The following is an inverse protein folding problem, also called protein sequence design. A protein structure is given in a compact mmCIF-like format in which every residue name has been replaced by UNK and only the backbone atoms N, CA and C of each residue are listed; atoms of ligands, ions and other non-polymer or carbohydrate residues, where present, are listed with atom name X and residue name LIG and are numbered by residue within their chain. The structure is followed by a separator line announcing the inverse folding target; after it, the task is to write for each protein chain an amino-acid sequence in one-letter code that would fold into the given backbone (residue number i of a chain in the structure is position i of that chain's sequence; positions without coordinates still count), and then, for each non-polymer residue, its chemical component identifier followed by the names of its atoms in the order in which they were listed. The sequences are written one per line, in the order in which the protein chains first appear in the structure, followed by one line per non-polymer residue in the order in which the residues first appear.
data_IF_274346416450
#
_entry.id   IF_274346416450
#
_cell.length_a   1.000
_cell.length_b   1.000
_cell.length_c   1.000
_cell.angle_alpha   90.00
_cell.angle_beta   90.00
_cell.angle_gamma   90.00
#
_symmetry.space_group_name_H-M   'P 1'
#
loop_
_entity.id
_entity.type
_entity.pdbx_description
1 polymer ?
#
# COMPACT_ATOMS: atom_id res chain seq x y z
N UNK A 1 -3.02 -19.21 -22.27
CA UNK A 1 -1.71 -18.09 -22.44
C UNK A 1 -1.14 -18.01 -21.12
N UNK A 2 0.28 -17.80 -21.23
CA UNK A 2 1.13 -18.15 -20.30
C UNK A 2 1.03 -16.88 -19.29
N UNK A 3 0.86 -16.68 -17.77
CA UNK A 3 0.88 -15.42 -16.77
C UNK A 3 2.33 -14.49 -17.16
N UNK A 4 1.98 -12.80 -17.10
CA UNK A 4 2.98 -12.39 -17.06
C UNK A 4 3.20 -11.48 -16.09
N UNK A 5 3.89 -12.00 -15.44
CA UNK A 5 4.83 -12.01 -13.86
C UNK A 5 4.75 -10.07 -13.75
N UNK A 6 3.94 -9.70 -12.99
CA UNK A 6 4.06 -8.31 -12.73
C UNK A 6 3.66 -7.95 -11.52
N UNK A 7 4.02 -7.00 -11.31
CA UNK A 7 4.44 -6.37 -9.82
C UNK A 7 3.89 -4.46 -10.12
N UNK A 8 2.99 -4.38 -8.40
CA UNK A 8 2.59 -3.13 -8.69
C UNK A 8 3.20 -2.62 -7.33
N UNK A 9 4.24 -1.83 -7.65
CA UNK A 9 5.20 -1.58 -6.71
C UNK A 9 5.15 -0.19 -6.33
N UNK A 10 5.77 -0.16 -4.92
CA UNK A 10 5.56 0.93 -3.80
C UNK A 10 6.93 1.40 -3.35
N UNK A 11 7.49 2.47 -3.11
CA UNK A 11 8.69 3.03 -2.57
C UNK A 11 7.95 3.61 -1.82
N UNK A 12 8.17 3.66 -0.07
CA UNK A 12 8.04 5.30 0.66
C UNK A 12 9.32 5.60 1.14
N UNK A 13 9.32 6.89 0.92
CA UNK A 13 10.53 8.03 0.61
C UNK A 13 10.31 8.81 2.09
N UNK A 14 11.78 8.44 2.72
CA UNK A 14 11.30 9.79 3.82
C UNK A 14 12.39 10.77 3.52
N UNK A 15 12.51 11.85 4.22
CA UNK A 15 13.14 12.93 4.46
C UNK A 15 14.72 12.67 4.61
N UNK A 16 14.90 11.53 5.09
CA UNK A 16 16.44 10.99 5.08
C UNK A 16 16.86 9.96 3.36
N UNK A 17 17.68 10.50 3.08
CA UNK A 17 17.83 9.78 1.86
C UNK A 17 18.54 7.97 1.19
N UNK A 18 18.67 7.74 2.88
CA UNK A 18 19.62 6.60 3.00
C UNK A 18 18.24 5.76 3.38
N UNK A 19 16.53 6.31 3.80
CA UNK A 19 16.48 5.17 4.28
C UNK A 19 14.57 5.26 3.62
N UNK A 20 14.16 3.82 2.84
CA UNK A 20 13.11 3.76 1.80
C UNK A 20 12.38 2.71 2.21
N UNK A 21 11.13 2.47 2.23
CA UNK A 21 10.93 1.38 2.40
C UNK A 21 10.01 0.73 1.19
N UNK A 22 10.33 -0.55 0.85
CA UNK A 22 9.84 -1.25 -0.16
C UNK A 22 8.72 -2.14 -0.20
N UNK A 23 7.37 -2.13 -1.31
CA UNK A 23 6.85 -2.75 -0.97
C UNK A 23 6.06 -3.26 -2.50
N UNK A 24 4.87 -4.56 -2.68
CA UNK A 24 4.33 -4.96 -4.00
C UNK A 24 3.31 -5.49 -3.19
N UNK A 25 2.50 -5.40 -4.93
CA UNK A 25 1.37 -6.63 -4.76
C UNK A 25 1.55 -7.65 -6.18
N UNK A 26 1.75 -8.70 -5.80
CA UNK A 26 1.87 -9.77 -7.30
C UNK A 26 0.14 -9.85 -8.32
N UNK A 27 0.47 -9.48 -9.72
CA UNK A 27 -0.27 -9.60 -10.63
C UNK A 27 0.41 -10.41 -11.47
N UNK A 28 -0.77 -10.79 -12.61
CA UNK A 28 -0.24 -11.69 -13.78
C UNK A 28 -0.45 -10.67 -14.93
N UNK A 29 -0.07 -9.62 -15.25
CA UNK A 29 -0.27 -8.87 -16.06
C UNK A 29 -1.16 -7.67 -16.17
N UNK A 30 -2.46 -7.88 -17.34
CA UNK A 30 -3.15 -7.25 -17.24
C UNK A 30 -3.86 -6.93 -15.63
N UNK A 31 -4.78 -5.24 -15.71
CA UNK A 31 -5.20 -5.28 -14.54
C UNK A 31 -3.61 -4.64 -13.25
N UNK A 32 -2.87 -4.94 -13.07
CA UNK A 32 -1.89 -4.34 -12.52
C UNK A 32 -1.84 -2.96 -12.39
N UNK A 33 -2.29 -2.21 -13.74
CA UNK A 33 -2.41 -0.81 -13.76
C UNK A 33 -4.19 -0.22 -12.32
N UNK A 34 -4.53 -1.15 -12.48
CA UNK A 34 -5.68 -0.77 -11.49
C UNK A 34 -5.02 -1.16 -9.69
N UNK A 35 -4.30 -1.84 -9.59
CA UNK A 35 -3.31 -2.12 -8.55
C UNK A 35 -2.44 -0.86 -8.17
N UNK A 36 -1.95 -0.86 -8.82
CA UNK A 36 -1.42 0.91 -9.19
C UNK A 36 -2.14 1.81 -9.16
N UNK A 37 -2.88 2.02 -9.36
CA UNK A 37 -3.76 3.14 -8.91
C UNK A 37 -4.54 3.44 -7.75
N UNK A 38 -4.93 2.30 -7.49
CA UNK A 38 -5.36 2.13 -6.11
C UNK A 38 -4.03 2.53 -4.64
N UNK A 39 -3.21 1.75 -4.94
CA UNK A 39 -2.16 2.09 -3.98
C UNK A 39 -1.68 3.98 -4.34
N UNK A 40 -2.16 4.48 -5.37
CA UNK A 40 -1.83 5.87 -5.43
C UNK A 40 -3.25 6.32 -4.77
N UNK A 41 -4.33 5.77 -4.40
CA UNK A 41 -5.06 6.44 -3.83
C UNK A 41 -5.21 6.46 -1.94
N UNK A 42 -4.17 5.59 -1.91
CA UNK A 42 -4.27 5.36 -0.70
C UNK A 42 -2.90 6.72 -0.06
N UNK A 43 -2.33 7.55 -0.79
CA UNK A 43 -1.02 8.24 -0.99
C UNK A 43 -1.48 9.27 0.11
N UNK A 44 -2.82 9.85 0.36
CA UNK A 44 -3.37 10.79 1.52
C UNK A 44 -3.23 10.20 2.61
N UNK A 45 -3.16 8.97 2.43
CA UNK A 45 -2.70 8.35 4.38
C UNK A 45 -1.54 8.20 4.62
N UNK A 46 -0.40 8.30 4.13
CA UNK A 46 0.67 7.77 4.35
C UNK A 46 1.55 9.25 4.50
N UNK A 47 1.37 9.97 2.90
CA UNK A 47 2.19 10.92 3.06
C UNK A 47 2.28 12.28 3.86
N UNK A 48 3.50 12.84 4.38
CA UNK A 48 3.35 13.14 5.58
C UNK A 48 3.36 12.50 7.17
N UNK A 49 3.07 11.50 6.96
CA UNK A 49 3.08 10.76 8.21
C UNK A 49 4.63 11.03 8.91
N UNK A 50 4.84 10.45 10.17
CA UNK A 50 6.34 10.61 11.04
C UNK A 50 6.56 8.91 11.33
N UNK A 51 7.57 8.20 10.33
CA UNK A 51 7.70 6.66 11.12
C UNK A 51 7.52 6.21 12.49
N UNK A 52 8.03 7.31 13.01
CA UNK A 52 8.31 6.96 14.49
C UNK A 52 6.97 7.08 15.33
N UNK A 53 5.96 7.45 15.07
CA UNK A 53 4.10 7.42 15.05
C UNK A 53 3.75 6.40 14.57
N UNK A 54 4.30 5.44 13.56
CA UNK A 54 3.20 4.55 13.02
C UNK A 54 4.75 3.34 13.58
N UNK A 55 5.72 3.43 13.72
CA UNK A 55 6.21 2.46 14.58
C UNK A 55 5.66 1.96 16.36
N UNK A 56 5.68 3.21 16.95
CA UNK A 56 5.04 3.04 18.25
C UNK A 56 3.29 2.30 18.28
N UNK A 57 2.48 2.60 17.18
CA UNK A 57 0.96 1.34 17.22
C UNK A 57 1.34 1.36 16.08
N UNK A 58 1.67 0.18 15.29
CA UNK A 58 1.37 -0.53 13.80
C UNK A 58 0.10 -1.12 13.80
N UNK A 59 -0.60 -1.67 15.42
CA UNK A 59 -2.14 -1.61 14.80
C UNK A 59 -3.25 -0.54 14.91
N UNK A 60 -3.13 0.67 15.34
CA UNK A 60 -3.65 1.86 15.01
C UNK A 60 -3.18 1.96 13.53
N UNK A 61 -1.86 2.30 12.71
CA UNK A 61 -1.86 2.36 11.37
C UNK A 61 -2.37 1.40 10.73
N UNK A 62 -2.56 0.50 10.92
CA UNK A 62 -3.56 -0.97 10.38
C UNK A 62 -5.06 -0.53 10.11
N UNK A 63 -5.49 -0.14 11.48
CA UNK A 63 -6.76 0.11 11.22
C UNK A 63 -7.04 1.47 10.39
N UNK A 64 -6.04 2.20 10.82
CA UNK A 64 -6.59 3.71 9.70
C UNK A 64 -6.73 3.47 8.72
N UNK A 65 -5.75 2.46 7.80
CA UNK A 65 -5.98 2.07 6.06
C UNK A 65 -7.18 1.15 6.05
N UNK A 66 -7.41 0.41 7.02
CA UNK A 66 -8.85 -0.40 6.68
C UNK A 66 -10.21 -0.27 7.47
N UNK A 67 -10.31 1.27 8.14
CA UNK A 67 -11.51 2.11 8.39
C UNK A 67 -11.88 2.99 7.30
N UNK A 68 -10.97 3.30 6.48
CA UNK A 68 -11.64 3.93 5.90
C UNK A 68 -12.58 3.90 5.13
N UNK A 69 -14.08 4.75 5.46
CA UNK A 69 -15.17 3.91 4.83
C UNK A 69 -15.31 4.06 2.91
N UNK A 70 -15.04 4.72 2.93
CA UNK A 70 -15.25 4.96 1.18
C UNK A 70 -14.23 4.01 0.43
N UNK A 71 -12.87 3.92 0.81
CA UNK A 71 -11.95 2.98 0.70
C UNK A 71 -12.66 1.56 0.95
N UNK A 72 -13.03 1.46 1.77
CA UNK A 72 -13.75 0.30 2.14
C UNK A 72 -14.70 -0.37 1.28
N UNK A 73 -16.02 0.42 0.59
CA UNK A 73 -16.69 0.27 0.00
C UNK A 73 -16.28 -0.17 -1.38
N UNK A 74 -14.93 -0.12 -2.02
CA UNK A 74 -14.56 -0.94 -2.84
C UNK A 74 -13.82 -1.89 -2.58
N UNK A 75 -13.86 -2.64 -1.56
CA UNK A 75 -13.65 -4.27 -0.87
C UNK A 75 -14.43 -4.99 -0.31
N UNK A 76 -14.90 -4.66 0.65
CA UNK A 76 -14.17 -4.50 2.21
C UNK A 76 -12.99 -5.50 2.38
N UNK A 77 -11.65 -5.36 3.04
CA UNK A 77 -10.49 -6.59 3.02
C UNK A 77 -10.48 -6.92 1.64
N UNK A 78 -10.65 -7.08 0.37
CA UNK A 78 -10.26 -8.00 -0.44
C UNK A 78 -10.13 -7.20 -1.66
N UNK A 79 -9.75 -7.61 -3.09
CA UNK A 79 -9.62 -7.29 -3.97
C UNK A 79 -8.53 -6.33 -4.24
N UNK A 80 -8.23 -5.12 -5.33
CA UNK A 80 -7.84 -4.13 -5.61
C UNK A 80 -7.09 -3.34 -4.68
N UNK A 81 -8.32 -2.75 -3.97
CA UNK A 81 -8.00 -1.57 -3.00
C UNK A 81 -6.85 -2.70 -1.61
N UNK A 82 -7.31 -3.73 -1.36
CA UNK A 82 -7.19 -4.71 -0.40
C UNK A 82 -5.50 -5.14 -0.52
N UNK A 83 -5.29 -5.54 -1.56
CA UNK A 83 -4.05 -5.72 -2.44
C UNK A 83 -2.79 -4.57 -2.04
N UNK A 84 -3.63 -3.25 -2.44
CA UNK A 84 -2.78 -1.82 -2.36
C UNK A 84 -2.65 -1.69 -1.01
N UNK A 85 -3.41 -1.99 -0.18
CA UNK A 85 -3.32 -1.88 1.25
C UNK A 85 -2.15 -2.94 1.58
N UNK A 86 -2.09 -4.09 1.13
CA UNK A 86 -0.73 -5.34 1.35
C UNK A 86 0.41 -4.64 1.17
N UNK A 87 0.39 -3.93 0.23
CA UNK A 87 1.85 -3.59 -0.98
C UNK A 87 2.46 -2.28 0.42
N UNK A 88 1.44 -1.17 0.45
CA UNK A 88 1.95 -0.09 1.03
C UNK A 88 2.12 -0.40 2.35
N UNK A 89 1.19 -1.20 3.38
CA UNK A 89 1.89 -1.58 4.83
C UNK A 89 3.14 -2.87 4.34
N UNK A 90 3.22 -3.14 4.02
CA UNK A 90 4.62 -4.43 3.83
C UNK A 90 5.48 -3.55 3.72
N UNK A 91 5.17 -1.98 2.86
CA UNK A 91 6.45 -0.87 2.19
C UNK A 91 7.25 -0.47 4.06
N UNK A 92 6.03 -0.14 4.99
CA UNK A 92 6.39 0.49 5.98
C UNK A 92 6.93 -0.29 7.12
N UNK A 93 6.74 -2.01 6.68
CA UNK A 93 7.59 -2.61 7.48
C UNK A 93 8.54 -3.19 6.80
N UNK A 94 9.43 -2.92 6.03
CA UNK A 94 10.82 -3.15 5.30
C UNK A 94 11.65 -1.93 5.88
#
# INVERSE_FOLDING_TARGET
PDPDYSAAYVILETDRADLSGHGLTFTIGRGNEICCAAIRALEHQIVGERLETIAADMGAFWRRFTSDSQLRWIGPDKGAIHLATGAVVNAVWD
#
